data_IF_679758226718
#
_entry.id   IF_679758226718
#
_cell.length_a   1.000
_cell.length_b   1.000
_cell.length_c   1.000
_cell.angle_alpha   90.00
_cell.angle_beta   90.00
_cell.angle_gamma   90.00
#
_symmetry.space_group_name_H-M   'P 1'
#
loop_
_entity.id
_entity.type
_entity.pdbx_description
1 polymer ?
#
# COMPACT_ATOMS: atom_id res chain seq x y z
N UNK A 1 79.38 -7.42 4.80
CA UNK A 1 78.28 -6.91 4.42
C UNK A 1 76.41 -7.27 4.00
N UNK A 2 76.13 -6.60 4.80
CA UNK A 2 74.45 -7.65 5.21
C UNK A 2 73.73 -6.28 3.99
N UNK A 3 73.20 -7.00 3.04
CA UNK A 3 72.24 -6.33 2.41
C UNK A 3 70.79 -6.60 2.78
N UNK A 4 70.51 -5.26 3.24
CA UNK A 4 69.15 -4.67 3.39
C UNK A 4 67.63 -4.87 2.20
N UNK A 5 67.14 -5.60 2.07
CA UNK A 5 65.91 -5.70 0.96
C UNK A 5 65.24 -5.05 1.91
N UNK A 6 64.81 -3.54 1.35
CA UNK A 6 63.71 -2.63 1.28
C UNK A 6 62.48 -2.97 0.63
N UNK A 7 61.50 -3.81 1.64
CA UNK A 7 59.75 -4.04 0.90
C UNK A 7 59.41 -3.34 0.52
N UNK A 8 58.97 -2.46 -0.82
CA UNK A 8 57.89 -1.13 -0.69
C UNK A 8 56.25 -2.23 -0.94
N UNK A 9 55.52 -1.98 0.01
CA UNK A 9 54.34 -2.38 0.15
C UNK A 9 53.64 -1.06 -0.52
N UNK A 10 52.61 -1.49 -2.20
CA UNK A 10 51.99 -1.12 -3.00
C UNK A 10 50.94 -0.67 -2.17
N UNK A 11 50.44 0.57 -1.37
CA UNK A 11 48.88 0.70 -0.79
C UNK A 11 48.63 0.81 -2.44
N UNK A 12 47.30 -0.14 -3.06
CA UNK A 12 46.39 0.19 -3.95
C UNK A 12 44.78 0.56 -3.28
N UNK A 13 44.91 1.78 -3.62
CA UNK A 13 43.48 2.54 -3.61
C UNK A 13 42.52 2.37 -4.41
N UNK A 14 41.54 1.53 -4.00
CA UNK A 14 40.31 1.39 -4.72
C UNK A 14 39.31 2.58 -4.47
N UNK A 15 39.42 3.07 -6.28
CA UNK A 15 38.40 4.16 -6.25
C UNK A 15 37.14 3.30 -6.30
N UNK A 16 36.04 3.73 -5.17
CA UNK A 16 35.18 3.17 -4.97
C UNK A 16 34.34 4.73 -6.15
N UNK A 17 33.80 4.44 -7.26
CA UNK A 17 32.84 5.09 -8.20
C UNK A 17 31.18 5.15 -7.59
N UNK A 18 30.84 6.49 -7.14
CA UNK A 18 29.70 7.18 -6.52
C UNK A 18 28.95 6.19 -7.54
N UNK A 19 27.64 5.48 -6.93
CA UNK A 19 26.96 4.66 -7.48
C UNK A 19 25.83 5.37 -8.60
N UNK A 20 26.31 5.59 -9.75
CA UNK A 20 24.87 7.06 -10.26
C UNK A 20 23.41 6.51 -10.44
N UNK A 21 22.97 7.80 -9.40
CA UNK A 21 21.56 7.09 -9.23
C UNK A 21 20.96 6.59 -10.72
N UNK A 22 19.95 5.20 -10.52
CA UNK A 22 19.32 4.72 -12.12
C UNK A 22 18.13 5.79 -11.98
N UNK A 23 18.05 6.34 -13.19
CA UNK A 23 16.63 7.22 -13.19
C UNK A 23 15.67 6.55 -13.45
N UNK A 24 14.52 7.51 -12.95
CA UNK A 24 13.46 6.77 -12.88
C UNK A 24 13.02 6.94 -14.63
N UNK A 25 12.14 5.84 -14.61
CA UNK A 25 11.41 5.59 -15.90
C UNK A 25 9.70 5.27 -15.72
N UNK A 26 8.88 5.00 -16.95
CA UNK A 26 7.76 5.26 -17.05
C UNK A 26 7.45 3.57 -18.02
N UNK A 27 6.38 2.92 -17.17
CA UNK A 27 5.61 1.58 -17.08
C UNK A 27 3.82 2.12 -17.79
N UNK A 28 3.64 0.97 -17.77
CA UNK A 28 2.03 1.02 -17.84
C UNK A 28 1.12 1.51 -19.49
N UNK A 29 1.74 1.34 -20.52
CA UNK A 29 0.71 1.80 -21.62
C UNK A 29 -0.12 3.04 -21.64
N UNK A 30 -0.97 2.81 -22.31
CA UNK A 30 -2.45 3.64 -22.03
C UNK A 30 -2.57 4.59 -20.46
N UNK A 31 -2.20 4.09 -19.74
CA UNK A 31 -2.34 4.67 -18.39
C UNK A 31 -0.69 4.58 -18.13
N UNK A 32 0.09 5.63 -18.45
CA UNK A 32 1.54 5.48 -17.96
C UNK A 32 1.90 6.01 -16.62
N UNK A 33 2.72 5.79 -16.21
CA UNK A 33 3.32 6.06 -14.71
C UNK A 33 4.59 6.42 -14.55
N UNK A 34 5.01 6.86 -13.33
CA UNK A 34 6.50 7.12 -13.92
C UNK A 34 7.25 6.14 -12.58
N UNK A 35 7.76 4.90 -12.57
CA UNK A 35 8.68 4.59 -11.74
C UNK A 35 9.61 5.51 -10.96
N UNK A 36 9.30 5.44 -9.46
CA UNK A 36 10.38 6.30 -9.04
C UNK A 36 11.51 5.03 -7.80
N UNK A 37 12.76 5.22 -8.16
CA UNK A 37 13.16 4.69 -7.51
C UNK A 37 14.21 5.21 -6.47
N UNK A 38 14.61 4.43 -5.73
CA UNK A 38 15.27 4.60 -4.34
C UNK A 38 16.49 5.22 -4.10
N UNK A 39 16.89 6.32 -3.19
CA UNK A 39 18.25 6.27 -3.51
C UNK A 39 19.27 5.41 -3.34
N UNK A 40 19.34 3.85 -3.10
CA UNK A 40 20.06 3.01 -2.96
C UNK A 40 18.86 2.13 -3.22
N UNK A 41 18.85 1.42 -4.55
CA UNK A 41 18.52 -0.07 -5.24
C UNK A 41 19.31 -1.29 -4.32
N UNK A 42 18.44 -2.08 -3.75
CA UNK A 42 18.72 -3.37 -3.17
C UNK A 42 18.19 -4.08 -4.50
N UNK A 43 19.39 -5.25 -4.06
CA UNK A 43 18.86 -6.48 -5.63
C UNK A 43 18.49 -7.69 -4.63
N UNK A 44 16.70 -8.63 -5.07
CA UNK A 44 15.84 -7.59 -5.37
C UNK A 44 15.26 -6.27 -3.82
N UNK A 45 14.92 -5.42 -4.37
CA UNK A 45 14.08 -4.57 -4.06
C UNK A 45 12.45 -4.12 -3.64
N UNK A 46 11.86 -4.20 -2.34
CA UNK A 46 10.43 -3.97 -2.14
C UNK A 46 9.72 -2.72 -3.01
N UNK A 47 8.53 -3.23 -3.61
CA UNK A 47 7.61 -2.33 -4.27
C UNK A 47 6.28 -2.10 -3.45
N UNK A 48 6.01 -0.67 -3.63
CA UNK A 48 5.12 0.28 -2.70
C UNK A 48 4.03 0.54 -3.96
N UNK A 49 3.15 0.45 -4.35
CA UNK A 49 2.02 0.80 -5.42
C UNK A 49 0.91 1.50 -4.65
N UNK A 50 0.87 2.94 -4.84
CA UNK A 50 -0.61 3.83 -3.99
C UNK A 50 -1.24 3.97 -4.81
N UNK A 51 -2.36 3.21 -4.38
CA UNK A 51 -3.88 3.26 -5.15
C UNK A 51 -4.43 4.78 -4.47
N UNK A 52 -5.38 5.60 -5.55
CA UNK A 52 -6.45 6.79 -5.29
C UNK A 52 -7.30 6.55 -4.82
N UNK A 53 -7.94 7.83 -4.15
CA UNK A 53 -9.68 7.60 -4.51
C UNK A 53 -10.33 7.92 -5.38
N UNK A 54 -11.28 7.56 -5.49
CA UNK A 54 -12.65 8.17 -6.82
C UNK A 54 -12.19 8.99 -6.73
N UNK A 55 -12.78 10.10 -8.45
CA UNK A 55 -12.26 11.35 -8.57
C UNK A 55 -11.08 11.89 -8.66
N UNK A 56 -10.12 11.44 -8.10
CA UNK A 56 -8.57 12.20 -7.93
C UNK A 56 -7.58 11.08 -8.88
N UNK A 57 -6.19 11.18 -8.61
CA UNK A 57 -5.20 10.60 -9.24
C UNK A 57 -4.32 10.41 -8.15
N UNK A 58 -3.44 9.37 -9.02
CA UNK A 58 -2.44 8.95 -8.44
C UNK A 58 -0.93 10.53 -7.43
N UNK A 59 -1.17 11.57 -7.87
CA UNK A 59 0.01 12.37 -8.04
C UNK A 59 -1.19 13.29 -6.71
N UNK A 60 -2.85 13.24 -7.10
CA UNK A 60 -3.21 13.90 -5.77
C UNK A 60 -3.40 13.19 -4.47
N UNK A 61 -3.65 11.84 -4.57
CA UNK A 61 -3.23 11.18 -3.66
C UNK A 61 -2.04 11.31 -3.01
N UNK A 62 -0.78 11.30 -3.70
CA UNK A 62 0.59 11.26 -3.36
C UNK A 62 0.52 12.83 -2.12
N UNK A 63 -0.10 13.76 -2.74
CA UNK A 63 -0.12 14.86 -2.15
C UNK A 63 -0.58 14.68 -0.48
N UNK A 64 -1.55 13.64 -0.92
CA UNK A 64 -2.12 13.93 0.81
C UNK A 64 -1.52 12.91 1.80
N UNK A 65 -0.70 11.76 1.15
CA UNK A 65 0.12 10.95 2.15
C UNK A 65 1.13 11.32 1.95
N UNK A 66 2.16 11.74 1.29
CA UNK A 66 3.42 12.05 1.14
C UNK A 66 4.68 10.64 1.26
N UNK A 67 4.24 9.70 0.32
CA UNK A 67 4.72 8.65 0.57
C UNK A 67 5.92 8.47 -0.46
N UNK A 68 6.27 8.67 -1.27
CA UNK A 68 7.01 8.68 -2.39
C UNK A 68 8.38 8.99 -1.74
N UNK A 69 8.80 10.39 -0.93
CA UNK A 69 9.61 10.87 -0.67
C UNK A 69 10.36 9.59 0.52
N UNK A 70 9.75 9.36 1.16
CA UNK A 70 9.90 8.09 2.74
C UNK A 70 9.94 7.04 1.77
N UNK A 71 9.46 6.39 0.86
CA UNK A 71 9.77 5.19 0.04
C UNK A 71 10.86 5.55 -0.75
N UNK A 72 11.17 5.96 -1.07
CA UNK A 72 12.79 6.75 -1.86
C UNK A 72 14.03 6.01 -0.75
N UNK A 73 13.88 7.03 0.16
CA UNK A 73 14.62 7.10 1.85
C UNK A 73 14.92 5.57 2.15
N UNK A 74 14.11 4.96 1.91
CA UNK A 74 13.70 3.98 2.43
C UNK A 74 13.85 2.49 1.63
N UNK A 75 14.52 2.69 0.44
CA UNK A 75 14.82 1.46 -0.54
C UNK A 75 13.59 1.10 -0.71
N UNK A 76 12.58 1.48 -1.18
CA UNK A 76 10.93 1.02 -2.32
C UNK A 76 11.22 1.57 -3.36
N UNK A 77 11.27 0.42 -3.95
CA UNK A 77 10.58 1.07 -5.49
C UNK A 77 9.22 1.30 -5.28
N UNK A 78 8.57 3.37 -5.95
CA UNK A 78 7.32 3.48 -5.53
C UNK A 78 6.85 3.99 -6.73
N UNK A 79 5.44 3.76 -7.02
CA UNK A 79 4.45 4.10 -8.30
C UNK A 79 2.95 4.74 -7.61
N UNK A 80 2.68 5.57 -7.81
CA UNK A 80 1.42 5.96 -7.81
C UNK A 80 0.56 6.28 -9.36
N UNK A 81 -0.36 4.96 -9.87
CA UNK A 81 -0.97 4.87 -11.20
C UNK A 81 -2.61 5.46 -11.33
N UNK A 82 -2.57 5.95 -12.09
CA UNK A 82 -3.97 6.31 -12.36
C UNK A 82 -5.31 5.22 -12.71
N UNK A 83 -6.00 5.42 -12.15
CA UNK A 83 -6.97 4.52 -12.49
C UNK A 83 -7.92 5.19 -13.72
N UNK A 84 -8.67 4.08 -14.10
CA UNK A 84 -9.59 4.81 -15.54
C UNK A 84 -10.56 6.15 -15.28
N UNK A 85 -10.48 6.83 -16.41
CA UNK A 85 -11.61 7.77 -16.51
C UNK A 85 -13.01 7.89 -17.09
N UNK A 86 -14.11 7.41 -16.32
CA UNK A 86 -15.28 7.68 -16.56
C UNK A 86 -15.60 8.69 -17.13
N UNK A 87 -16.78 8.99 -17.91
CA UNK A 87 -17.58 9.81 -19.19
C UNK A 87 -17.88 10.90 -18.44
N UNK A 88 -17.81 11.13 -16.86
CA UNK A 88 -17.92 12.73 -16.15
C UNK A 88 -16.37 13.04 -16.23
N UNK A 89 -15.02 12.37 -16.56
CA UNK A 89 -13.77 12.96 -16.34
C UNK A 89 -13.31 12.63 -15.48
N UNK A 90 -13.80 11.21 -14.57
CA UNK A 90 -13.38 11.26 -13.41
C UNK A 90 -12.67 10.22 -13.00
N UNK A 91 -11.01 9.85 -12.06
CA UNK A 91 -10.89 8.63 -12.45
C UNK A 91 -11.18 7.45 -11.30
N UNK A 92 -10.88 6.59 -11.47
CA UNK A 92 -11.92 5.41 -11.11
C UNK A 92 -11.19 3.81 -10.75
N UNK A 93 -11.25 3.15 -9.58
CA UNK A 93 -10.39 1.69 -10.09
C UNK A 93 -12.09 1.02 -10.35
N UNK A 94 -12.35 0.26 -11.07
CA UNK A 94 -13.18 -1.25 -10.76
C UNK A 94 -13.07 -2.13 -9.81
N UNK A 95 -13.39 -1.78 -8.89
CA UNK A 95 -12.71 -2.51 -7.37
C UNK A 95 -13.33 -3.98 -7.07
N UNK A 96 -14.87 -3.40 -7.39
CA UNK A 96 -15.80 -4.43 -6.69
C UNK A 96 -17.28 -3.65 -7.29
N UNK A 97 -18.73 -4.51 -7.09
CA UNK A 97 -19.93 -4.44 -7.61
C UNK A 97 -20.07 -2.95 -6.37
N UNK A 98 -19.97 -3.00 -5.88
CA UNK A 98 -20.45 -1.38 -4.85
C UNK A 98 -19.48 -0.22 -5.11
N UNK A 99 -18.02 -0.66 -5.47
CA UNK A 99 -17.66 0.51 -5.96
C UNK A 99 -16.32 0.31 -6.45
N UNK A 100 -16.22 0.97 -7.57
CA UNK A 100 -16.33 2.70 -7.92
C UNK A 100 -17.53 2.62 -9.32
N UNK A 101 -17.44 1.45 -10.17
CA UNK A 101 -17.68 1.29 -11.61
C UNK A 101 -19.51 1.92 -11.97
N UNK A 102 -19.02 2.80 -11.45
CA UNK A 102 -20.75 3.18 -11.62
C UNK A 102 -21.71 3.07 -13.42
N UNK A 103 -20.65 3.48 -14.13
CA UNK A 103 -20.84 3.42 -15.50
C UNK A 103 -20.31 2.11 -15.93
N UNK A 104 -20.34 1.10 -15.73
CA UNK A 104 -20.24 -0.67 -15.99
C UNK A 104 -19.23 -0.51 -16.71
N UNK A 105 -18.07 0.53 -17.10
CA UNK A 105 -17.08 0.10 -18.32
C UNK A 105 -16.46 -1.11 -17.63
N UNK A 106 -16.20 -1.56 -19.17
CA UNK A 106 -15.76 -3.18 -19.49
C UNK A 106 -13.70 -2.51 -18.88
N UNK A 107 -13.09 -2.50 -18.12
CA UNK A 107 -12.04 -2.35 -17.05
C UNK A 107 -11.55 -3.52 -16.55
N UNK A 108 -10.48 -4.31 -16.52
CA UNK A 108 -9.58 -4.89 -15.61
C UNK A 108 -8.73 -3.99 -14.93
N UNK A 109 -8.74 -3.51 -13.46
CA UNK A 109 -7.73 -2.93 -13.23
C UNK A 109 -7.19 -3.91 -12.14
N UNK A 110 -7.37 -4.80 -12.22
CA UNK A 110 -6.53 -6.36 -11.53
C UNK A 110 -5.04 -6.71 -12.34
N UNK A 111 -5.91 -6.93 -13.73
CA UNK A 111 -5.14 -7.09 -14.95
C UNK A 111 -3.99 -5.82 -14.89
N UNK A 112 -4.31 -4.80 -15.10
CA UNK A 112 -3.60 -3.36 -15.27
C UNK A 112 -2.52 -3.79 -14.26
N UNK A 113 -2.70 -3.68 -13.04
CA UNK A 113 -1.75 -3.30 -11.37
C UNK A 113 -0.75 -4.85 -11.61
N UNK A 114 -1.75 -5.98 -12.37
CA UNK A 114 -0.48 -7.32 -12.67
C UNK A 114 0.55 -6.50 -13.56
N UNK A 115 0.15 -6.18 -14.76
CA UNK A 115 1.13 -5.31 -15.84
C UNK A 115 1.68 -4.87 -15.25
N UNK A 116 1.83 -4.15 -14.89
CA UNK A 116 3.02 -2.64 -14.00
C UNK A 116 3.84 -3.16 -13.29
N UNK A 117 3.18 -4.38 -12.25
CA UNK A 117 4.00 -5.11 -11.38
C UNK A 117 5.31 -5.88 -12.26
N UNK A 118 4.47 -6.62 -13.42
CA UNK A 118 5.29 -6.94 -14.15
C UNK A 118 6.62 -6.79 -15.08
N UNK A 119 5.95 -5.39 -15.99
CA UNK A 119 6.72 -4.27 -16.56
C UNK A 119 7.90 -3.97 -15.67
N UNK A 120 7.50 -3.68 -14.67
CA UNK A 120 8.65 -2.76 -13.66
C UNK A 120 9.67 -3.90 -13.25
N UNK A 121 9.11 -5.23 -12.63
CA UNK A 121 10.41 -6.64 -12.50
C UNK A 121 11.30 -6.98 -13.82
N UNK A 122 10.42 -6.57 -15.07
CA UNK A 122 11.29 -7.36 -16.25
C UNK A 122 12.94 -5.61 -16.31
N UNK A 123 12.50 -4.68 -15.63
CA UNK A 123 13.90 -3.65 -16.20
C UNK A 123 14.30 -3.23 -14.22
N UNK A 124 13.82 -3.76 -13.07
CA UNK A 124 14.45 -3.66 -12.40
C UNK A 124 13.95 -4.53 -11.26
N UNK A 125 14.93 -5.38 -10.43
CA UNK A 125 14.94 -6.20 -9.57
C UNK A 125 13.82 -6.27 -8.43
N UNK A 126 12.89 -6.69 -8.25
CA UNK A 126 11.21 -6.64 -7.63
C UNK A 126 11.41 -7.74 -7.12
N UNK A 127 11.23 -7.48 -5.35
CA UNK A 127 11.57 -8.80 -4.67
C UNK A 127 9.98 -9.24 -4.48
N UNK A 128 9.47 -10.26 -4.99
CA UNK A 128 8.80 -11.09 -5.34
C UNK A 128 7.87 -11.54 -3.80
N UNK A 129 8.60 -11.25 -2.77
CA UNK A 129 7.74 -11.10 -1.32
C UNK A 129 7.93 -10.30 -0.71
N UNK A 130 7.89 -9.60 -1.43
CA UNK A 130 7.92 -7.36 -0.75
C UNK A 130 7.22 -6.23 -1.45
N UNK A 131 6.35 -7.19 -2.34
CA UNK A 131 5.15 -6.20 -2.84
C UNK A 131 3.88 -5.82 -1.59
N UNK A 132 3.58 -4.64 -1.81
CA UNK A 132 2.94 -3.65 -0.94
C UNK A 132 1.74 -2.77 -1.88
N UNK A 133 0.54 -2.90 -1.13
CA UNK A 133 -0.15 -1.83 -1.61
C UNK A 133 -0.64 -0.74 -0.64
N UNK A 134 -1.08 0.43 -0.82
CA UNK A 134 -1.42 1.26 -0.13
C UNK A 134 -2.78 1.90 -1.04
N UNK A 135 -4.01 2.24 -0.43
CA UNK A 135 -5.33 2.83 -0.43
C UNK A 135 -6.02 3.45 0.21
N UNK A 136 -6.57 4.82 -0.64
CA UNK A 136 -7.52 4.84 0.17
C UNK A 136 -9.17 5.43 -0.78
N UNK A 137 -9.73 4.74 0.62
CA UNK A 137 -11.06 4.77 -0.36
C UNK A 137 -11.42 3.44 -1.28
N UNK A 138 -11.86 4.19 -2.54
CA UNK A 138 -11.92 3.85 -3.56
C UNK A 138 -10.24 2.35 -4.10
N UNK A 139 -9.79 3.08 -3.73
CA UNK A 139 -8.09 2.63 -3.77
C UNK A 139 -7.84 1.29 -2.68
N UNK A 140 -8.52 1.86 -1.66
CA UNK A 140 -8.71 0.73 -0.68
C UNK A 140 -9.67 -0.77 -1.19
N UNK A 141 -10.95 -0.22 -1.70
CA UNK A 141 -11.10 -1.73 -2.65
C UNK A 141 -10.52 -2.14 -3.31
N UNK A 142 -9.88 -1.45 -4.00
CA UNK A 142 -9.07 -2.01 -5.33
C UNK A 142 -7.82 -3.03 -4.60
N UNK A 143 -7.36 -2.26 -3.50
CA UNK A 143 -6.09 -3.06 -2.37
C UNK A 143 -6.81 -4.42 -2.21
N UNK A 144 -7.95 -4.50 -1.73
CA UNK A 144 -8.62 -5.85 -1.40
C UNK A 144 -8.59 -6.51 -2.23
N UNK A 145 -9.83 -6.01 -3.32
CA UNK A 145 -10.01 -7.00 -4.63
C UNK A 145 -8.85 -7.48 -5.66
N UNK A 146 -7.62 -6.86 -5.60
CA UNK A 146 -6.57 -6.68 -6.29
C UNK A 146 -5.83 -8.29 -5.05
N UNK A 147 -5.84 -8.45 -3.53
CA UNK A 147 -5.31 -9.28 -2.34
C UNK A 147 -6.15 -10.61 -2.97
N UNK A 148 -7.64 -10.09 -3.00
CA UNK A 148 -8.42 -11.46 -3.83
C UNK A 148 -8.42 -12.40 -4.35
N UNK A 149 -8.20 -11.34 -6.01
CA UNK A 149 -7.67 -12.06 -6.85
C UNK A 149 -6.29 -12.67 -7.35
N UNK A 150 -5.15 -12.18 -6.45
CA UNK A 150 -4.21 -12.45 -6.81
C UNK A 150 -3.55 -13.20 -5.16
N UNK A 151 -2.11 -13.58 -5.61
CA UNK A 151 -1.38 -14.36 -4.36
C UNK A 151 0.07 -13.36 -4.45
N UNK A 152 0.22 -12.27 -5.13
CA UNK A 152 1.17 -11.37 -5.60
C UNK A 152 1.58 -10.12 -4.13
N UNK A 153 0.84 -10.07 -3.23
CA UNK A 153 0.68 -8.93 -2.56
C UNK A 153 1.29 -9.61 -0.57
N UNK A 154 2.56 -9.00 -0.44
CA UNK A 154 2.60 -9.33 0.84
C UNK A 154 2.17 -8.56 1.90
N UNK A 155 1.43 -7.49 1.86
CA UNK A 155 0.67 -6.22 2.54
C UNK A 155 0.15 -5.62 2.52
N UNK A 156 -1.39 -4.94 3.11
CA UNK A 156 -1.92 -3.97 2.49
C UNK A 156 -2.24 -2.59 3.40
N UNK A 157 -1.92 -1.56 3.12
CA UNK A 157 -2.45 -0.55 4.15
C UNK A 157 -3.97 0.06 3.56
N UNK A 158 -4.98 -0.18 4.07
CA UNK A 158 -6.05 0.66 3.68
C UNK A 158 -6.74 1.79 4.53
N UNK A 159 -7.39 2.61 3.98
CA UNK A 159 -7.46 4.23 4.48
C UNK A 159 -9.45 3.76 4.11
N UNK A 160 -10.11 4.12 4.89
CA UNK A 160 -11.29 4.12 4.71
C UNK A 160 -12.12 3.55 3.45
N UNK A 161 -11.78 2.12 3.27
CA UNK A 161 -12.18 1.58 2.76
C UNK A 161 -12.82 0.07 3.31
N UNK A 162 -13.55 -0.80 2.47
CA UNK A 162 -14.01 -2.33 2.57
C UNK A 162 -13.94 -3.16 1.71
N UNK A 163 -14.11 -4.52 2.05
CA UNK A 163 -14.22 -5.23 1.03
C UNK A 163 -15.78 -5.92 0.53
N UNK A 164 -16.34 -6.48 -0.35
CA UNK A 164 -17.15 -6.64 -0.59
C UNK A 164 -18.22 -7.74 -0.13
N UNK A 165 -19.11 -7.56 0.05
CA UNK A 165 -19.92 -9.08 0.91
C UNK A 165 -20.19 -9.76 -0.13
N UNK A 166 -19.96 -10.51 -0.92
CA UNK A 166 -20.15 -11.17 -1.98
C UNK A 166 -18.91 -12.31 -1.40
N UNK A 167 -19.31 -13.78 -1.38
CA UNK A 167 -18.28 -14.50 -1.33
C UNK A 167 -17.08 -14.43 -1.79
N UNK A 168 -16.75 -13.80 -2.88
CA UNK A 168 -15.67 -13.78 -4.13
C UNK A 168 -14.31 -13.33 -3.86
N UNK A 169 -14.48 -12.14 -2.64
CA UNK A 169 -13.44 -11.81 -2.19
C UNK A 169 -12.84 -12.16 -0.88
N UNK A 170 -12.35 -13.68 -0.59
CA UNK A 170 -11.52 -13.52 0.39
C UNK A 170 -9.91 -14.10 -0.55
N UNK A 171 -8.85 -13.64 0.21
CA UNK A 171 -7.50 -13.93 -0.35
C UNK A 171 -7.16 -15.10 0.12
N UNK A 172 -6.78 -15.56 -0.95
CA UNK A 172 -6.36 -17.39 -1.15
C UNK A 172 -5.02 -17.48 -0.08
N UNK A 173 -4.15 -16.70 0.15
CA UNK A 173 -3.14 -16.54 0.57
C UNK A 173 -3.21 -15.42 2.28
N UNK A 174 -2.35 -16.10 2.73
CA UNK A 174 -2.50 -15.09 4.00
C UNK A 174 -1.69 -13.98 3.13
N UNK A 175 -1.99 -12.16 4.21
CA UNK A 175 -1.96 -10.82 3.20
C UNK A 175 -1.78 -10.20 5.07
N UNK A 176 -0.74 -9.20 5.38
CA UNK A 176 -0.67 -8.29 6.17
C UNK A 176 -1.54 -7.56 5.71
N UNK A 177 -2.17 -6.64 7.27
CA UNK A 177 -3.52 -5.70 6.87
C UNK A 177 -3.09 -4.62 8.30
N UNK A 178 -2.75 -3.45 7.39
CA UNK A 178 -2.74 -1.97 8.57
C UNK A 178 -4.60 -1.09 8.10
N UNK A 179 -5.24 -1.65 8.21
CA UNK A 179 -7.04 -1.35 8.18
C UNK A 179 -6.72 0.33 9.15
N UNK A 180 -7.60 1.50 8.55
CA UNK A 180 -7.57 2.79 9.47
C UNK A 180 -8.84 3.13 8.53
N UNK A 181 -10.21 3.79 9.34
CA UNK A 181 -11.32 3.89 9.61
C UNK A 181 -11.55 4.88 10.78
N UNK A 182 -11.92 5.62 10.21
CA UNK A 182 -12.93 6.87 10.97
C UNK A 182 -14.25 6.66 11.19
N UNK A 183 -14.94 6.49 12.52
CA UNK A 183 -16.18 6.27 13.34
C UNK A 183 -16.75 7.34 12.28
N UNK A 184 -16.70 8.34 12.06
CA UNK A 184 -17.53 9.77 11.54
C UNK A 184 -17.39 9.43 9.83
N UNK A 185 -17.05 8.60 9.47
CA UNK A 185 -16.85 8.34 7.74
C UNK A 185 -18.43 8.58 7.44
N UNK A 186 -18.80 9.57 6.70
CA UNK A 186 -20.23 9.30 6.18
C UNK A 186 -20.30 8.97 4.61
N UNK A 187 -19.25 8.61 4.12
CA UNK A 187 -18.73 8.33 2.70
C UNK A 187 -18.82 6.65 2.70
N UNK A 188 -17.85 6.14 3.10
CA UNK A 188 -17.55 4.44 3.65
C UNK A 188 -17.77 4.28 5.12
N UNK A 189 -19.28 4.12 5.44
CA UNK A 189 -19.13 3.89 7.17
C UNK A 189 -18.50 2.79 7.48
N UNK A 190 -18.06 2.74 8.58
CA UNK A 190 -17.48 1.86 9.30
C UNK A 190 -18.01 0.52 9.85
N UNK A 191 -19.71 0.72 9.90
CA UNK A 191 -20.57 0.24 9.92
C UNK A 191 -20.55 -0.81 8.50
N UNK A 192 -20.16 -0.60 7.48
CA UNK A 192 -20.87 -1.16 6.42
C UNK A 192 -22.00 -0.33 5.64
N UNK A 193 -22.39 -0.38 5.06
CA UNK A 193 -23.69 0.33 3.88
C UNK A 193 -23.78 -0.44 2.55
N UNK A 194 -24.82 0.31 1.55
CA UNK A 194 -24.60 0.13 0.23
C UNK A 194 -24.32 1.00 -0.26
N UNK A 195 -23.98 0.38 -1.12
CA UNK A 195 -23.04 1.88 -2.28
C UNK A 195 -23.79 1.09 -4.18
N UNK A 196 -23.79 2.22 -4.84
CA UNK A 196 -24.22 1.53 -6.09
C UNK A 196 -25.56 0.45 -6.42
N UNK A 197 -26.17 0.21 -5.40
CA UNK A 197 -26.91 -0.90 -4.86
C UNK A 197 -26.53 -2.22 -4.58
N UNK A 198 -25.30 -2.34 -4.29
CA UNK A 198 -24.65 -3.47 -3.66
C UNK A 198 -24.35 -3.55 -2.33
N UNK A 199 -24.04 -3.89 -0.92
CA UNK A 199 -23.46 -4.02 -0.14
C UNK A 199 -22.20 -3.94 0.24
N UNK A 200 -21.32 -2.97 0.94
CA UNK A 200 -20.18 -3.27 1.28
C UNK A 200 -19.55 -3.68 2.75
N UNK A 201 -19.07 -4.26 3.26
CA UNK A 201 -18.85 -4.92 4.62
C UNK A 201 -18.31 -3.90 5.69
N UNK A 202 -18.72 -3.85 7.08
CA UNK A 202 -18.25 -2.64 7.75
C UNK A 202 -16.33 -2.63 7.86
N UNK A 203 -15.90 -2.19 8.26
CA UNK A 203 -14.43 -2.30 8.28
C UNK A 203 -14.08 -3.53 9.60
N UNK A 204 -15.14 -3.49 10.92
CA UNK A 204 -14.53 -4.74 11.47
C UNK A 204 -14.93 -6.05 10.71
N UNK A 205 -15.79 -6.08 9.94
CA UNK A 205 -15.93 -7.58 9.64
C UNK A 205 -14.68 -7.76 7.98
N UNK A 206 -14.54 -6.72 7.60
CA UNK A 206 -12.84 -6.84 6.43
C UNK A 206 -12.04 -7.34 7.45
N UNK A 207 -12.12 -6.47 8.32
CA UNK A 207 -10.70 -7.02 9.53
C UNK A 207 -10.47 -8.49 9.73
N UNK A 208 -11.51 -9.23 10.15
CA UNK A 208 -12.05 -10.32 10.40
C UNK A 208 -11.91 -11.46 9.74
N UNK A 209 -12.18 -10.83 8.42
CA UNK A 209 -11.96 -11.91 7.00
C UNK A 209 -10.73 -12.17 6.76
N UNK A 210 -9.68 -10.97 6.66
CA UNK A 210 -8.35 -11.11 6.60
C UNK A 210 -7.99 -11.96 7.86
N UNK A 211 -8.31 -11.49 8.98
CA UNK A 211 -7.89 -12.09 10.34
C UNK A 211 -8.09 -13.75 10.31
N UNK A 212 -9.30 -14.45 9.87
CA UNK A 212 -9.48 -15.70 9.63
C UNK A 212 -8.41 -16.48 8.60
N UNK A 213 -8.42 -15.58 7.13
CA UNK A 213 -7.39 -16.21 6.65
C UNK A 213 -5.70 -16.05 7.18
N UNK A 214 -5.27 -15.52 7.88
CA UNK A 214 -4.08 -15.79 8.40
C UNK A 214 -4.09 -16.26 9.96
N UNK A 215 -5.43 -16.59 10.43
CA UNK A 215 -5.56 -17.23 11.28
C UNK A 215 -4.94 -16.58 12.78
N UNK A 216 -5.65 -15.64 12.82
CA UNK A 216 -4.98 -14.87 13.83
C UNK A 216 -6.70 -14.77 15.02
N UNK A 217 -5.87 -14.13 16.02
CA UNK A 217 -6.48 -14.01 17.37
C UNK A 217 -6.73 -12.49 17.86
N UNK A 218 -7.38 -11.98 18.55
CA UNK A 218 -7.25 -10.42 19.12
C UNK A 218 -6.49 -10.78 20.19
N UNK A 219 -5.43 -9.70 20.05
CA UNK A 219 -3.77 -10.01 21.02
C UNK A 219 -3.83 -8.59 21.96
N UNK A 220 -4.54 -7.23 21.68
CA UNK A 220 -4.04 -6.72 22.56
C UNK A 220 -4.83 -4.95 22.02
N UNK A 221 -5.22 -4.46 22.96
CA UNK A 221 -6.03 -3.20 22.49
C UNK A 221 -5.49 -1.62 23.42
N UNK A 222 -4.65 -0.73 22.52
CA UNK A 222 -4.51 0.14 22.71
C UNK A 222 -5.15 1.36 22.40
N UNK A 223 -4.68 2.90 22.90
CA UNK A 223 -4.41 3.86 22.24
C UNK A 223 -3.48 4.48 21.69
N UNK A 224 -3.97 5.38 20.73
CA UNK A 224 -2.82 6.78 20.56
C UNK A 224 -3.44 7.48 19.81
N UNK A 225 -2.68 9.08 19.68
CA UNK A 225 -2.78 10.17 19.28
C UNK A 225 -2.60 10.06 17.75
N UNK A 226 -3.59 10.38 17.07
CA UNK A 226 -3.16 9.86 15.17
C UNK A 226 -4.00 11.56 14.29
N UNK A 227 -5.12 11.20 14.63
CA UNK A 227 -5.88 12.37 13.87
C UNK A 227 -5.63 14.03 14.32
N UNK A 228 -4.07 14.79 14.01
CA UNK A 228 -3.99 15.90 14.35
C UNK A 228 -4.95 16.59 14.89
N UNK A 229 -6.44 16.78 14.42
CA UNK A 229 -7.19 18.01 14.24
C UNK A 229 -8.63 17.18 15.51
N UNK A 230 -8.27 15.76 15.95
CA UNK A 230 -9.21 15.38 17.29
C UNK A 230 -8.01 15.80 18.14
N UNK A 231 -8.25 15.86 19.47
CA UNK A 231 -7.67 16.08 20.71
C UNK A 231 -8.01 14.78 21.00
N UNK A 232 -6.31 14.87 21.75
CA UNK A 232 -6.37 13.22 22.63
C UNK A 232 -6.16 12.45 21.90
N UNK A 233 -5.91 10.67 22.46
CA UNK A 233 -5.70 9.81 22.05
C UNK A 233 -6.90 8.85 21.54
N UNK A 234 -7.84 9.54 20.30
CA UNK A 234 -8.62 9.19 20.24
C UNK A 234 -8.86 8.19 18.86
N UNK A 235 -7.62 7.61 18.50
CA UNK A 235 -7.32 6.29 17.57
C UNK A 235 -7.36 5.37 18.77
N UNK A 236 -8.28 4.35 18.60
CA UNK A 236 -8.40 2.60 19.20
C UNK A 236 -7.36 1.89 17.82
N UNK A 237 -6.47 1.39 18.56
CA UNK A 237 -5.40 0.35 17.27
C UNK A 237 -5.49 -0.87 18.58
N UNK A 238 -6.26 -1.80 17.67
CA UNK A 238 -6.57 -3.33 17.68
C UNK A 238 -5.72 -3.93 17.18
N UNK A 239 -4.61 -4.66 17.88
CA UNK A 239 -3.71 -5.36 17.22
C UNK A 239 -3.93 -6.79 17.36
N UNK A 240 -3.52 -7.73 16.10
CA UNK A 240 -3.66 -9.14 16.32
C UNK A 240 -2.83 -10.33 16.25
N UNK A 241 -2.65 -11.24 17.07
CA UNK A 241 -1.61 -12.35 17.13
C UNK A 241 -2.08 -13.31 15.74
N UNK A 242 -1.12 -13.68 15.02
CA UNK A 242 -1.43 -14.45 13.31
C UNK A 242 -0.61 -15.40 13.84
N UNK A 243 -0.92 -16.94 12.99
CA UNK A 243 -0.31 -18.22 13.61
C UNK A 243 0.72 -18.12 12.51
N UNK A 244 0.91 -17.00 11.31
CA UNK A 244 1.42 -16.46 9.79
C UNK A 244 2.09 -16.02 10.15
N UNK A 245 3.41 -15.46 9.03
CA UNK A 245 4.00 -14.63 9.41
C UNK A 245 3.77 -13.32 9.08
N UNK A 246 2.26 -13.23 9.71
CA UNK A 246 1.53 -11.74 8.87
C UNK A 246 1.05 -11.06 9.96
N UNK A 247 1.35 -9.71 10.08
CA UNK A 247 0.93 -8.57 10.94
C UNK A 247 -0.69 -8.08 10.35
N UNK A 248 -1.43 -8.00 11.71
CA UNK A 248 -2.95 -7.25 11.23
C UNK A 248 -3.18 -6.19 12.43
N UNK A 249 -3.78 -5.13 12.49
CA UNK A 249 -3.88 -4.00 13.11
C UNK A 249 -5.03 -3.12 12.44
N UNK A 250 -5.87 -3.39 13.02
CA UNK A 250 -6.89 -1.97 12.72
C UNK A 250 -7.09 -0.77 13.92
N UNK A 251 -6.73 0.55 13.36
CA UNK A 251 -6.83 1.54 13.70
C UNK A 251 -8.18 2.29 13.59
N UNK A 252 -9.13 2.51 14.98
CA UNK A 252 -10.42 2.99 14.76
C UNK A 252 -10.56 4.40 15.05
N UNK A 253 -10.49 5.26 14.22
CA UNK A 253 -10.22 6.87 15.14
C UNK A 253 -11.69 7.33 15.12
N UNK A 254 -11.55 7.12 15.99
CA UNK A 254 -12.86 8.03 17.34
C UNK A 254 -13.45 9.47 16.53
N UNK A 255 -14.96 9.89 15.82
CA UNK A 255 -15.07 11.09 15.02
C UNK A 255 -14.04 11.32 13.62
N UNK A 256 -13.03 10.39 13.49
CA UNK A 256 -12.50 10.63 11.98
C UNK A 256 -12.87 10.34 10.77
N UNK A 257 -13.17 11.48 10.07
CA UNK A 257 -14.02 11.44 8.73
C UNK A 257 -13.66 10.53 7.75
N UNK A 258 -13.84 10.18 6.53
CA UNK A 258 -13.30 9.64 5.40
C UNK A 258 -12.35 9.73 4.95
N UNK A 259 -11.90 11.04 4.87
CA UNK A 259 -10.11 11.64 4.64
C UNK A 259 -9.90 12.24 5.94
N UNK A 260 -9.42 11.87 6.94
CA UNK A 260 -8.81 11.99 7.97
C UNK A 260 -7.15 12.70 8.09
N UNK A 261 -7.38 14.02 8.92
CA UNK A 261 -6.32 14.66 8.84
C UNK A 261 -4.99 13.91 9.01
N UNK A 262 -4.00 13.18 7.72
CA UNK A 262 -2.75 12.74 8.49
C UNK A 262 -1.78 13.47 9.04
N UNK A 263 -1.30 12.86 10.12
CA UNK A 263 0.04 13.23 10.74
C UNK A 263 1.26 13.02 9.75
N UNK A 264 2.02 14.32 10.28
CA UNK A 264 3.48 14.32 9.17
C UNK A 264 4.22 13.66 9.50
N UNK A 265 4.42 12.58 10.42
CA UNK A 265 4.78 11.40 10.17
C UNK A 265 4.36 10.42 9.93
N UNK A 266 3.13 10.33 9.58
CA UNK A 266 2.54 8.70 8.76
C UNK A 266 3.04 8.43 7.75
N UNK A 267 3.59 8.66 6.61
CA UNK A 267 4.34 8.17 5.76
C UNK A 267 5.38 7.24 6.46
N UNK A 268 6.31 7.53 7.51
CA UNK A 268 7.21 6.98 8.08
C UNK A 268 6.27 5.57 8.80
N UNK A 269 5.17 5.95 9.42
CA UNK A 269 4.71 4.96 10.57
C UNK A 269 4.01 3.73 9.40
N UNK A 270 3.55 3.96 8.31
CA UNK A 270 2.86 2.90 7.48
C UNK A 270 4.05 2.25 6.28
N UNK A 271 5.29 2.89 5.88
CA UNK A 271 6.14 2.02 5.19
C UNK A 271 6.98 1.57 6.33
N UNK A 272 7.17 1.98 7.79
CA UNK A 272 7.76 1.00 9.02
C UNK A 272 6.90 -0.39 8.87
N UNK A 273 5.55 -0.02 8.92
CA UNK A 273 4.86 -0.99 9.15
C UNK A 273 4.76 -2.31 7.63
N UNK A 274 4.98 -1.45 6.50
CA UNK A 274 5.25 -2.21 5.57
C UNK A 274 6.02 -3.24 5.37
N UNK A 275 7.49 -2.82 5.73
CA UNK A 275 8.66 -2.97 5.79
C UNK A 275 9.35 -4.22 6.90
N UNK A 276 8.08 -4.11 7.24
CA UNK A 276 8.19 -5.75 8.46
C UNK A 276 7.24 -6.66 7.61
N UNK A 277 6.94 -6.80 7.04
CA UNK A 277 6.37 -7.99 6.14
C UNK A 277 6.98 -8.33 4.60
N UNK A 278 6.72 -9.84 4.34
CA UNK A 278 7.35 -10.58 3.93
C UNK A 278 6.12 -11.51 3.67
N UNK A 279 5.81 -12.24 2.22
CA UNK A 279 5.13 -13.88 2.04
C UNK A 279 6.41 -14.72 2.02
#
# INVERSE_FOLDING_TARGET
MKSRLLTVFALTFSIISPATATPNYTVGGDRPVTVNLPDTLANPAPLLILLHSASTSGAHQENYMHLGPVAKKNGLIYIAPDGMINPEGKRFWNASKSCCNRYKQEVDDVDYINSLIDEISKKTPVDPKRIYLIGHSNGAFMSFTFACKTNKVAAIVAIAGAMDTESDCTPSTPVSLLNIHGTADKTIKVTGGVMNNFPYTSATKTVKTIASVNKCSNLATSKKDFEPTIKGTETTVINYACNTHTHLQFWKIANGSHSPKLPTDFAEQVISFLLKQSK
#
